data_IF_701408115569
#
_entry.id   IF_701408115569
#
_cell.length_a   1.000
_cell.length_b   1.000
_cell.length_c   1.000
_cell.angle_alpha   90.00
_cell.angle_beta   90.00
_cell.angle_gamma   90.00
#
_symmetry.space_group_name_H-M   'P 1'
#
loop_
_entity.id
_entity.type
_entity.pdbx_description
1 polymer ?
#
# COMPACT_ATOMS: atom_id res chain seq x y z
N UNK A 1 -20.19 9.50 1.95
CA UNK A 1 -19.28 8.24 1.48
C UNK A 1 -20.38 7.44 1.21
N UNK A 2 -21.94 6.91 1.79
CA UNK A 2 -22.95 6.64 1.13
C UNK A 2 -23.37 6.42 -0.45
N UNK A 3 -23.21 7.97 -0.68
CA UNK A 3 -23.12 8.20 -2.24
C UNK A 3 -22.25 7.48 -3.22
N UNK A 4 -21.34 7.20 -3.05
CA UNK A 4 -20.33 6.71 -3.68
C UNK A 4 -20.58 5.15 -4.18
N UNK A 5 -21.07 4.08 -3.42
CA UNK A 5 -20.99 3.19 -3.05
C UNK A 5 -22.71 2.52 -3.83
N UNK A 6 -23.42 3.35 -4.32
CA UNK A 6 -24.63 2.68 -5.18
C UNK A 6 -23.74 2.99 -6.75
N UNK A 7 -23.29 3.89 -7.20
CA UNK A 7 -22.24 3.87 -8.28
C UNK A 7 -21.09 2.64 -8.69
N UNK A 8 -20.48 2.31 -7.22
CA UNK A 8 -19.08 1.46 -7.35
C UNK A 8 -19.76 0.16 -7.83
N UNK A 9 -20.95 -0.73 -7.31
CA UNK A 9 -21.57 -1.72 -7.48
C UNK A 9 -21.45 -1.88 -8.85
N UNK A 10 -22.60 -0.83 -9.35
CA UNK A 10 -23.00 -1.34 -10.87
C UNK A 10 -22.01 -1.34 -12.27
N UNK A 11 -20.78 0.24 -11.34
CA UNK A 11 -19.50 0.19 -12.34
C UNK A 11 -18.97 -0.81 -12.32
N UNK A 12 -18.40 -1.78 -11.22
CA UNK A 12 -17.95 -2.81 -10.74
C UNK A 12 -18.48 -4.15 -11.85
N UNK A 13 -19.74 -4.73 -11.81
CA UNK A 13 -20.62 -5.27 -12.40
C UNK A 13 -20.36 -5.19 -13.81
N UNK A 14 -20.49 -4.00 -14.20
CA UNK A 14 -20.50 -2.97 -15.86
C UNK A 14 -19.22 -3.14 -16.09
N UNK A 15 -18.35 -3.46 -15.27
CA UNK A 15 -16.30 -3.52 -16.20
C UNK A 15 -16.29 -4.74 -15.97
N UNK A 16 -16.84 -5.87 -15.34
CA UNK A 16 -17.30 -7.11 -15.16
C UNK A 16 -18.04 -7.88 -16.47
N UNK A 17 -19.27 -7.07 -16.78
CA UNK A 17 -19.99 -8.01 -18.06
C UNK A 17 -18.84 -7.60 -19.24
N UNK A 18 -18.47 -6.09 -19.37
CA UNK A 18 -17.45 -5.54 -20.33
C UNK A 18 -16.52 -6.18 -20.67
N UNK A 19 -15.81 -7.05 -19.80
CA UNK A 19 -14.49 -7.21 -19.94
C UNK A 19 -14.78 -8.90 -20.05
N UNK A 20 -16.08 -9.34 -19.54
CA UNK A 20 -16.12 -11.11 -19.82
C UNK A 20 -16.94 -11.07 -21.26
N UNK A 21 -17.50 -9.94 -22.28
CA UNK A 21 -18.18 -10.00 -23.16
C UNK A 21 -17.16 -9.62 -24.11
N UNK A 22 -16.32 -9.18 -24.15
CA UNK A 22 -15.14 -8.19 -25.34
C UNK A 22 -13.81 -8.88 -24.96
N UNK A 23 -13.24 -9.23 -24.07
CA UNK A 23 -12.47 -9.81 -23.73
C UNK A 23 -11.68 -11.42 -22.58
N UNK A 24 -12.68 -12.22 -23.09
CA UNK A 24 -13.28 -13.38 -22.14
C UNK A 24 -11.61 -14.44 -21.84
N UNK A 25 -10.70 -14.22 -22.87
CA UNK A 25 -9.42 -14.69 -22.99
C UNK A 25 -8.60 -14.13 -21.86
N UNK A 26 -8.84 -12.52 -21.52
CA UNK A 26 -8.22 -11.67 -20.49
C UNK A 26 -8.34 -12.20 -19.46
N UNK A 27 -9.89 -12.46 -19.12
CA UNK A 27 -10.59 -12.70 -17.46
C UNK A 27 -10.50 -14.15 -17.12
N UNK A 28 -10.33 -15.21 -17.89
CA UNK A 28 -10.03 -16.43 -17.51
C UNK A 28 -8.22 -16.96 -17.41
N UNK A 29 -7.57 -15.70 -17.79
CA UNK A 29 -6.05 -15.63 -17.65
C UNK A 29 -5.71 -14.80 -16.26
N UNK A 30 -6.83 -14.30 -15.56
CA UNK A 30 -6.60 -13.87 -14.20
C UNK A 30 -6.19 -14.60 -13.14
N UNK A 31 -5.19 -14.61 -12.07
CA UNK A 31 -5.05 -15.06 -10.98
C UNK A 31 -5.89 -15.07 -9.81
N UNK A 32 -6.97 -15.53 -9.98
CA UNK A 32 -8.43 -15.81 -9.25
C UNK A 32 -7.88 -15.96 -8.20
N UNK A 33 -6.80 -16.96 -8.06
CA UNK A 33 -6.43 -17.14 -6.24
C UNK A 33 -5.93 -16.05 -5.86
N UNK A 34 -4.68 -15.21 -6.42
CA UNK A 34 -3.95 -14.28 -6.23
C UNK A 34 -5.19 -12.92 -5.98
N UNK A 35 -6.51 -12.66 -6.31
CA UNK A 35 -7.55 -11.94 -5.90
C UNK A 35 -8.24 -12.57 -5.19
N UNK A 36 -8.38 -13.99 -4.44
CA UNK A 36 -8.74 -14.32 -3.61
C UNK A 36 -8.11 -14.00 -2.16
N UNK A 37 -6.86 -13.48 -2.41
CA UNK A 37 -5.73 -13.96 -1.12
C UNK A 37 -5.81 -12.23 -0.86
N UNK A 38 -6.04 -11.28 -1.76
CA UNK A 38 -6.05 -9.90 -1.54
C UNK A 38 -7.61 -9.43 -1.06
N UNK A 39 -8.66 -10.57 -1.19
CA UNK A 39 -9.64 -10.23 -0.59
C UNK A 39 -10.09 -10.80 0.65
N UNK A 40 -9.70 -11.78 1.09
CA UNK A 40 -9.11 -11.97 2.54
C UNK A 40 -8.26 -11.55 3.29
N UNK A 41 -7.02 -10.80 2.99
CA UNK A 41 -6.33 -9.90 3.13
C UNK A 41 -7.23 -8.49 3.85
N UNK A 42 -8.11 -7.90 2.63
CA UNK A 42 -9.06 -7.15 3.19
C UNK A 42 -10.00 -6.88 5.15
N UNK A 43 -10.21 -8.71 4.75
CA UNK A 43 -11.17 -9.35 5.97
C UNK A 43 -10.18 -9.20 7.11
N UNK A 44 -9.21 -10.34 7.59
CA UNK A 44 -8.34 -10.03 8.39
C UNK A 44 -7.63 -8.85 8.56
N UNK A 45 -7.12 -8.11 8.04
CA UNK A 45 -6.26 -6.35 7.80
C UNK A 45 -7.40 -6.03 8.69
N UNK A 46 -8.50 -5.52 8.41
CA UNK A 46 -9.31 -4.75 9.04
C UNK A 46 -9.88 -5.54 10.56
N UNK A 47 -10.12 -7.15 10.11
CA UNK A 47 -10.61 -7.26 12.32
C UNK A 47 -8.96 -6.89 12.17
N UNK A 48 -7.93 -7.25 12.04
CA UNK A 48 -6.42 -7.14 13.25
C UNK A 48 -6.91 -5.44 13.59
N UNK A 49 -7.07 -4.46 12.60
CA UNK A 49 -6.98 -2.89 13.11
C UNK A 49 -8.04 -2.50 13.84
N UNK A 50 -9.05 -3.71 13.97
CA UNK A 50 -10.04 -3.62 15.13
C UNK A 50 -9.81 -4.20 16.41
N UNK A 51 -8.92 -4.72 16.58
CA UNK A 51 -8.28 -5.57 17.57
C UNK A 51 -7.74 -4.47 18.60
N UNK A 52 -8.39 -4.45 19.93
CA UNK A 52 -7.89 -2.91 21.23
C UNK A 52 -6.10 -2.79 20.84
N UNK A 53 -5.64 -3.84 21.09
CA UNK A 53 -4.29 -3.19 20.99
C UNK A 53 -4.08 -2.62 19.84
N UNK A 54 -3.73 -3.19 18.32
CA UNK A 54 -3.52 -2.67 17.21
C UNK A 54 -4.34 -1.44 17.55
N UNK A 55 -5.74 -0.80 17.28
CA UNK A 55 -6.34 0.15 17.28
C UNK A 55 -5.95 1.19 18.20
N UNK A 56 -5.55 0.93 19.48
CA UNK A 56 -4.95 2.20 20.74
C UNK A 56 -3.53 2.59 20.00
N UNK A 57 -2.55 1.43 19.70
CA UNK A 57 -1.52 1.67 19.19
C UNK A 57 -1.30 2.82 17.67
N UNK A 58 -2.18 1.97 16.54
CA UNK A 58 -2.21 3.25 15.35
C UNK A 58 -2.85 4.31 15.19
N UNK A 59 -4.07 4.47 16.65
CA UNK A 59 -4.65 5.71 16.58
C UNK A 59 -3.73 6.02 17.50
N UNK A 60 -2.86 6.39 18.74
CA UNK A 60 -1.97 6.86 19.20
C UNK A 60 -1.07 7.91 18.61
N UNK A 61 -0.54 7.21 17.17
CA UNK A 61 -0.22 7.78 16.13
C UNK A 61 -0.69 9.52 15.75
N UNK A 62 -1.76 9.69 15.90
CA UNK A 62 -2.62 10.67 15.33
C UNK A 62 -2.55 11.03 13.32
N UNK A 63 -3.00 9.78 12.62
CA UNK A 63 -2.78 9.82 11.87
C UNK A 63 -3.69 10.84 10.70
N UNK A 64 -4.09 11.77 11.78
CA UNK A 64 -4.94 12.87 10.88
C UNK A 64 -4.05 13.86 10.16
N UNK A 65 -2.51 14.03 10.31
CA UNK A 65 -1.93 14.54 10.12
C UNK A 65 -1.20 14.42 9.05
N UNK A 66 -1.16 14.51 7.53
CA UNK A 66 -0.31 14.05 6.55
C UNK A 66 0.73 13.60 6.63
N UNK A 67 1.77 14.28 7.27
CA UNK A 67 3.11 13.77 7.25
C UNK A 67 3.12 13.25 8.47
N UNK A 68 2.27 12.68 9.87
CA UNK A 68 2.68 11.09 10.61
C UNK A 68 1.69 10.30 9.89
N UNK A 69 0.35 10.69 8.64
CA UNK A 69 0.56 9.65 8.05
C UNK A 69 1.18 9.14 6.83
N UNK A 70 1.88 9.78 6.16
CA UNK A 70 2.96 9.16 5.49
C UNK A 70 3.64 8.72 6.08
N UNK A 71 4.44 9.09 7.43
CA UNK A 71 5.59 8.54 7.56
C UNK A 71 4.93 7.04 8.25
N UNK A 72 4.05 6.83 9.23
CA UNK A 72 3.40 5.74 9.33
C UNK A 72 3.21 4.50 8.14
N UNK A 73 2.95 5.31 6.91
CA UNK A 73 2.62 4.65 5.93
C UNK A 73 4.04 4.09 5.47
N UNK A 74 5.23 4.85 5.39
CA UNK A 74 6.43 4.02 4.85
C UNK A 74 7.32 2.91 5.78
N UNK A 75 6.67 3.33 7.19
CA UNK A 75 7.34 2.73 8.29
C UNK A 75 6.79 1.33 8.30
N UNK A 76 5.28 1.14 8.55
CA UNK A 76 4.50 0.41 8.22
C UNK A 76 4.50 -0.74 7.19
N UNK A 77 4.96 -0.26 6.36
CA UNK A 77 4.99 -0.72 4.65
C UNK A 77 6.10 -1.37 4.58
N UNK A 78 7.18 -1.04 5.77
CA UNK A 78 8.58 -1.73 5.93
C UNK A 78 8.21 -3.00 6.43
N UNK A 79 7.31 -3.35 7.25
CA UNK A 79 7.46 -4.33 8.33
C UNK A 79 6.40 -5.41 7.54
N UNK A 80 5.42 -5.19 6.90
CA UNK A 80 4.09 -5.96 6.25
C UNK A 80 4.61 -5.49 5.03
N UNK A 81 4.77 -4.85 4.04
CA UNK A 81 4.42 -4.85 2.38
C UNK A 81 3.20 -3.50 2.45
N UNK A 82 3.61 -3.06 1.12
CA UNK A 82 2.61 -2.12 0.78
C UNK A 82 1.58 -1.87 1.20
N UNK A 83 0.96 -3.59 0.42
CA UNK A 83 -0.05 -3.21 0.14
C UNK A 83 -1.11 -3.94 1.25
N UNK A 84 -0.53 -4.37 2.54
CA UNK A 84 -1.01 -4.76 3.95
C UNK A 84 -1.44 -3.41 4.48
N UNK A 85 -0.08 -2.91 4.27
CA UNK A 85 0.13 -1.29 5.41
C UNK A 85 -1.36 -0.60 4.81
N UNK A 86 -1.25 -0.43 3.38
CA UNK A 86 -2.48 0.20 2.95
C UNK A 86 -3.63 0.33 3.35
N UNK A 87 -4.08 -0.98 3.35
CA UNK A 87 -5.51 -1.86 4.13
C UNK A 87 -5.87 -1.33 5.41
N UNK A 88 -4.28 -1.62 6.40
CA UNK A 88 -4.36 -1.53 8.02
C UNK A 88 -4.82 0.12 8.07
N UNK A 89 -3.56 0.75 7.50
CA UNK A 89 -3.88 2.44 7.97
C UNK A 89 -5.02 2.98 7.27
N UNK A 90 -5.53 2.34 6.29
CA UNK A 90 -6.88 3.06 5.67
C UNK A 90 -7.94 3.41 6.51
N UNK A 91 -8.17 2.06 7.78
CA UNK A 91 -9.34 2.11 8.27
C UNK A 91 -8.85 3.76 9.71
N UNK A 92 -7.94 4.11 9.40
CA UNK A 92 -7.62 5.59 10.54
C UNK A 92 -7.36 6.56 9.82
N UNK A 93 -7.61 6.63 8.42
CA UNK A 93 -7.20 7.65 7.59
C UNK A 93 -7.73 7.95 6.63
N UNK A 94 -8.20 9.21 6.09
CA UNK A 94 -9.64 8.93 4.51
C UNK A 94 -8.16 9.36 3.63
N UNK A 95 -6.93 10.47 3.55
CA UNK A 95 -6.40 10.54 2.77
C UNK A 95 -5.38 9.55 2.26
N UNK A 96 -6.16 8.94 0.95
CA UNK A 96 -5.58 7.77 0.21
C UNK A 96 -4.61 7.90 -0.53
N UNK A 97 -4.27 9.21 -0.43
CA UNK A 97 -3.03 9.86 -1.69
C UNK A 97 -1.81 10.16 -0.74
N UNK A 98 -1.82 10.32 0.10
CA UNK A 98 -1.10 10.12 1.31
C UNK A 98 -0.74 9.18 1.49
N UNK A 99 -1.38 8.19 1.95
CA UNK A 99 -1.28 6.88 2.32
C UNK A 99 -0.78 6.43 1.41
N UNK A 100 -0.42 6.29 0.03
CA UNK A 100 -0.57 5.57 -0.81
C UNK A 100 1.19 5.58 -1.78
N UNK A 101 1.46 7.29 -1.43
CA UNK A 101 2.72 7.92 -1.67
C UNK A 101 3.51 7.22 -0.31
N UNK A 102 3.48 7.36 1.19
CA UNK A 102 3.70 6.75 2.29
C UNK A 102 4.34 5.30 2.16
N UNK A 103 3.16 4.52 1.49
CA UNK A 103 3.36 2.59 1.71
C UNK A 103 4.30 2.56 0.41
N UNK A 104 4.01 3.27 -0.58
CA UNK A 104 5.02 3.22 -2.03
C UNK A 104 6.12 3.43 -1.26
N UNK A 105 7.07 4.83 -0.70
CA UNK A 105 7.92 4.51 -0.52
C UNK A 105 8.44 4.12 0.27
N UNK A 106 7.62 3.22 1.22
CA UNK A 106 8.08 2.25 2.27
C UNK A 106 8.57 1.55 1.98
N UNK A 107 8.19 0.87 0.16
CA UNK A 107 9.07 -0.03 -0.30
C UNK A 107 9.74 0.32 -0.92
N UNK A 108 10.98 0.91 -0.76
CA UNK A 108 12.41 1.19 -1.18
C UNK A 108 13.30 0.91 -0.34
N UNK A 109 12.83 0.58 1.20
CA UNK A 109 13.65 0.65 2.29
C UNK A 109 15.05 -0.68 1.72
N UNK A 110 14.40 -1.85 2.95
CA UNK A 110 14.89 -3.13 2.92
C UNK A 110 14.29 -4.22 1.90
N UNK A 111 15.40 -5.34 0.78
CA UNK A 111 14.79 -5.96 0.12
C UNK A 111 13.55 -7.04 1.08
N UNK A 112 13.40 -7.16 2.21
CA UNK A 112 12.42 -7.76 3.11
C UNK A 112 11.22 -7.29 3.03
N UNK A 113 11.27 -5.63 3.27
CA UNK A 113 10.49 -4.99 3.32
C UNK A 113 8.75 -5.17 1.91
N UNK A 114 9.23 -5.38 0.99
CA UNK A 114 8.17 -5.40 0.13
C UNK A 114 8.05 -6.82 -0.72
N UNK A 115 7.08 -7.69 -0.73
CA UNK A 115 7.22 -8.72 -1.61
C UNK A 115 7.66 -8.73 -3.00
N UNK A 116 7.40 -7.81 -3.94
CA UNK A 116 8.13 -6.84 -4.87
C UNK A 116 9.59 -7.20 -4.78
N UNK A 117 9.79 -6.51 -4.04
CA UNK A 117 11.81 -6.88 -3.65
C UNK A 117 12.64 -7.91 -3.70
N UNK A 118 11.20 -8.80 -2.52
CA UNK A 118 11.79 -10.27 -2.61
C UNK A 118 12.08 -11.34 -4.04
N UNK A 119 10.62 -10.93 -4.74
CA UNK A 119 10.96 -11.62 -6.18
C UNK A 119 11.75 -11.08 -6.74
N UNK A 120 12.23 -9.51 -7.06
CA UNK A 120 12.95 -9.10 -7.80
C UNK A 120 14.40 -9.52 -7.82
N UNK A 121 14.77 -9.48 -6.63
CA UNK A 121 15.96 -10.52 -6.07
C UNK A 121 16.18 -12.11 -6.57
N UNK A 122 14.82 -12.28 -6.00
CA UNK A 122 15.10 -13.63 -6.80
C UNK A 122 15.14 -14.40 -8.25
N UNK A 123 14.31 -13.40 -9.06
CA UNK A 123 14.06 -13.34 -10.34
C UNK A 123 15.30 -13.18 -11.35
N UNK A 124 16.15 -11.99 -10.63
CA UNK A 124 17.75 -12.01 -10.49
C UNK A 124 18.72 -12.86 -10.91
N UNK A 125 18.12 -13.91 -9.85
CA UNK A 125 19.75 -15.14 -9.97
C UNK A 125 20.96 -14.51 -9.43
N UNK A 126 20.68 -13.44 -9.10
CA UNK A 126 22.53 -12.64 -9.08
C UNK A 126 23.27 -12.94 -7.57
N UNK A 127 24.17 -14.31 -7.10
CA UNK A 127 24.76 -14.05 -6.07
C UNK A 127 24.94 -12.82 -5.74
N UNK A 128 24.78 -12.33 -3.99
CA UNK A 128 25.77 -11.40 -4.23
C UNK A 128 24.68 -9.93 -3.95
N UNK A 129 23.35 -10.14 -4.78
CA UNK A 129 22.91 -8.97 -4.96
C UNK A 129 22.22 -7.59 -4.14
N UNK A 130 21.99 -8.46 -2.91
CA UNK A 130 21.52 -8.00 -1.56
C UNK A 130 22.25 -6.69 -1.32
N UNK A 131 23.80 -6.74 -1.13
CA UNK A 131 24.07 -5.50 -1.23
C UNK A 131 24.26 -4.41 -2.16
N UNK A 132 24.16 -4.75 -3.55
CA UNK A 132 24.18 -3.70 -4.26
C UNK A 132 22.70 -3.23 -3.99
N UNK A 133 21.54 -3.94 -4.64
CA UNK A 133 20.68 -3.69 -3.95
C UNK A 133 20.30 -2.65 -2.90
N UNK A 134 20.48 -3.05 -1.63
CA UNK A 134 20.29 -2.01 -0.46
C UNK A 134 21.18 -0.59 -1.03
N UNK A 135 22.31 -0.41 -1.22
CA UNK A 135 23.34 0.33 -1.73
C UNK A 135 22.45 1.39 -2.39
N UNK A 136 22.04 0.80 -4.02
CA UNK A 136 21.03 1.67 -3.98
C UNK A 136 19.55 2.24 -3.77
N UNK A 137 18.93 1.64 -3.35
CA UNK A 137 17.60 1.25 -2.52
C UNK A 137 17.44 2.50 -0.98
N UNK A 138 18.18 2.11 -0.52
CA UNK A 138 18.20 3.35 0.53
C UNK A 138 18.60 4.58 1.18
N UNK A 139 19.58 4.72 -0.12
CA UNK A 139 19.73 6.37 -0.43
C UNK A 139 18.40 6.98 -1.13
N UNK A 140 17.98 6.12 -2.25
CA UNK A 140 16.57 6.60 -2.99
C UNK A 140 15.66 6.69 -2.28
N UNK A 141 15.58 6.00 -1.34
CA UNK A 141 14.06 6.21 -0.28
C UNK A 141 13.94 6.86 0.46
N UNK A 142 15.36 6.93 0.65
CA UNK A 142 15.61 8.37 1.83
C UNK A 142 15.51 9.41 1.90
N UNK A 143 16.18 9.97 -0.19
CA UNK A 143 15.82 11.34 -0.59
C UNK A 143 14.48 10.93 -0.97
N UNK A 144 13.33 9.58 -1.52
CA UNK A 144 11.95 10.08 -1.93
C UNK A 144 11.33 10.45 -0.50
N UNK A 145 11.47 10.15 0.43
CA UNK A 145 11.26 10.08 1.62
C UNK A 145 11.44 11.78 2.12
N UNK A 146 12.32 12.16 2.28
CA UNK A 146 12.62 13.31 2.66
C UNK A 146 11.73 14.52 1.53
N UNK A 147 11.88 14.27 0.25
CA UNK A 147 11.61 15.19 -0.79
C UNK A 147 9.42 15.05 -0.70
N UNK A 148 9.39 14.35 -0.30
CA UNK A 148 7.96 13.89 -0.31
C UNK A 148 7.60 14.42 1.00
N UNK A 149 8.01 14.16 2.17
CA UNK A 149 7.92 15.12 3.33
C UNK A 149 7.77 16.60 3.21
N UNK A 150 9.10 16.95 2.59
CA UNK A 150 8.97 18.13 2.24
C UNK A 150 8.05 19.17 1.18
N UNK A 151 7.24 18.51 0.43
CA UNK A 151 6.19 18.65 -0.27
C UNK A 151 5.02 18.55 0.71
N UNK A 152 4.56 17.73 1.75
CA UNK A 152 3.65 17.42 2.54
C UNK A 152 4.16 18.87 3.65
N UNK A 153 5.12 18.67 3.70
CA UNK A 153 5.45 19.93 4.69
C UNK A 153 4.65 21.59 4.02
N UNK A 154 4.78 21.44 2.64
CA UNK A 154 4.37 22.72 1.95
C UNK A 154 3.47 23.11 1.63
N UNK A 155 2.72 21.86 1.55
CA UNK A 155 0.94 21.92 0.97
C UNK A 155 -0.19 22.05 2.37
N UNK A 156 0.71 20.84 3.32
CA UNK A 156 -0.30 21.25 4.75
C UNK A 156 0.30 22.33 5.40
N UNK A 157 1.00 23.22 5.14
CA UNK A 157 1.25 24.59 5.78
C UNK A 157 -0.18 25.30 5.11
N UNK A 158 -0.50 25.07 4.23
CA UNK A 158 -1.10 26.23 3.40
C UNK A 158 -2.89 25.96 3.97
N UNK A 159 -3.39 25.24 4.55
CA UNK A 159 -4.76 24.53 5.12
C UNK A 159 -5.03 24.81 6.30
#
# INVERSE_FOLDING_TARGET
MLANLHLAVPGAVAVALVLGALRRDAVLKIDWLLLLIFVLMFVVLRGAAALPVVHQSVASLGLDSPLRLYTAGAAVSQLISNVPAAILLSEFSGDWRVLAFGVGIGGFGLAIGSLANLIAVRLARTPGLWGPFHLVCIPFGLVAYALGALWLYYTGSAG
#
